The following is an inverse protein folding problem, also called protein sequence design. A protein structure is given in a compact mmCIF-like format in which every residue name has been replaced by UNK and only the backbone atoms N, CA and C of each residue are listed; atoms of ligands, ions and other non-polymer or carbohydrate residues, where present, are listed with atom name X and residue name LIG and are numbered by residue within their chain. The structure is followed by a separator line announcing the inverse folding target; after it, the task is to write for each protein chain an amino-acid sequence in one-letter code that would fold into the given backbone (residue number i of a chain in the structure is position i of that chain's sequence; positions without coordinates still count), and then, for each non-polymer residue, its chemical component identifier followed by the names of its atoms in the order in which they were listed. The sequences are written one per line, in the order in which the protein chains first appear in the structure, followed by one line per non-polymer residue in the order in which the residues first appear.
data_IF_068693507853
#
_entry.id   IF_068693507853
#
_cell.length_a   1.000
_cell.length_b   1.000
_cell.length_c   1.000
_cell.angle_alpha   90.00
_cell.angle_beta   90.00
_cell.angle_gamma   90.00
#
_symmetry.space_group_name_H-M   'P 1'
#
loop_
_entity.id
_entity.type
_entity.pdbx_description
1 polymer ?
#
# COMPACT_ATOMS: atom_id res chain seq x y z
N UNK A 1 -19.46 0.11 -1.87
CA UNK A 1 -20.42 1.12 -2.17
C UNK A 1 -20.79 1.38 -3.96
N UNK A 2 -22.44 0.87 -4.62
CA UNK A 2 -22.43 0.77 -5.79
C UNK A 2 -22.80 2.21 -6.36
N UNK A 3 -22.93 3.28 -5.35
CA UNK A 3 -22.96 4.89 -5.64
C UNK A 3 -24.25 4.71 -6.43
N UNK A 4 -24.26 5.65 -7.83
CA UNK A 4 -25.35 5.72 -8.68
C UNK A 4 -25.68 4.98 -9.32
N UNK A 5 -25.02 3.72 -9.57
CA UNK A 5 -25.53 2.76 -10.47
C UNK A 5 -25.94 1.31 -9.36
N UNK A 6 -26.38 1.64 -8.13
CA UNK A 6 -27.24 1.08 -7.01
C UNK A 6 -28.53 0.32 -7.74
N UNK A 7 -29.12 1.43 -8.74
CA UNK A 7 -30.49 0.96 -9.65
C UNK A 7 -30.35 -0.13 -10.34
N UNK A 8 -29.65 0.06 -11.21
CA UNK A 8 -29.36 -0.85 -12.05
C UNK A 8 -28.51 -2.14 -11.70
N UNK A 9 -27.75 -2.40 -10.98
CA UNK A 9 -27.13 -3.36 -10.25
C UNK A 9 -28.84 -4.23 -9.57
N UNK A 10 -29.50 -3.65 -8.85
CA UNK A 10 -30.53 -4.20 -8.49
C UNK A 10 -31.37 -4.80 -9.56
N UNK A 11 -31.84 -4.52 -10.52
CA UNK A 11 -32.17 -4.91 -11.77
C UNK A 11 -31.94 -6.07 -12.04
N UNK A 12 -30.54 -5.85 -12.60
CA UNK A 12 -29.62 -6.97 -12.86
C UNK A 12 -29.51 -8.22 -12.10
N UNK A 13 -30.05 -7.88 -10.82
CA UNK A 13 -29.66 -8.92 -9.67
C UNK A 13 -31.02 -9.71 -9.57
N UNK A 14 -32.19 -9.49 -9.90
CA UNK A 14 -33.12 -10.03 -9.94
C UNK A 14 -33.23 -10.97 -11.23
N UNK A 15 -32.75 -10.30 -12.29
CA UNK A 15 -32.27 -11.46 -13.44
C UNK A 15 -31.12 -12.60 -13.02
N UNK A 16 -30.23 -11.73 -12.53
CA UNK A 16 -29.39 -13.30 -12.13
C UNK A 16 -28.86 -12.91 -10.66
N UNK A 17 -29.56 -13.98 -9.74
CA UNK A 17 -29.25 -13.62 -8.00
C UNK A 17 -27.74 -13.99 -7.65
N UNK A 18 -27.09 -14.53 -8.66
CA UNK A 18 -25.57 -14.88 -8.56
C UNK A 18 -24.89 -14.07 -8.70
N UNK A 19 -25.19 -12.62 -9.02
CA UNK A 19 -24.68 -11.78 -9.99
C UNK A 19 -23.64 -10.63 -8.50
N UNK A 20 -22.68 -10.97 -8.65
CA UNK A 20 -21.30 -10.25 -7.21
C UNK A 20 -21.35 -9.35 -7.88
N UNK A 21 -21.89 -8.18 -7.49
CA UNK A 21 -21.71 -6.56 -8.07
C UNK A 21 -20.34 -5.91 -7.16
N UNK A 22 -19.26 -6.31 -7.97
CA UNK A 22 -18.00 -5.43 -6.94
C UNK A 22 -18.21 -3.91 -7.96
N UNK A 23 -18.66 -2.89 -7.47
CA UNK A 23 -17.84 -1.53 -8.02
C UNK A 23 -16.69 -0.89 -7.24
N UNK A 24 -16.05 -1.29 -6.70
CA UNK A 24 -14.53 -0.98 -7.20
C UNK A 24 -13.81 -2.76 -6.20
N UNK A 25 -13.08 -3.70 -7.19
CA UNK A 25 -12.23 -4.48 -6.69
C UNK A 25 -11.30 -3.92 -6.45
N UNK A 26 -10.90 -2.64 -6.64
CA UNK A 26 -9.63 -2.22 -5.63
C UNK A 26 -10.37 -1.86 -4.50
N UNK A 27 -11.25 -2.15 -3.36
CA UNK A 27 -11.67 -1.72 -2.57
C UNK A 27 -11.36 -3.37 -1.38
N UNK A 28 -11.96 -4.19 -2.28
CA UNK A 28 -11.95 -6.03 -2.16
C UNK A 28 -10.18 -6.30 -2.06
N UNK A 29 -9.19 -5.79 -3.05
CA UNK A 29 -7.88 -6.05 -3.38
C UNK A 29 -6.78 -5.52 -2.32
N UNK A 30 -7.89 -4.32 -1.13
CA UNK A 30 -7.58 -3.42 -0.41
C UNK A 30 -7.84 -4.57 1.12
N UNK A 31 -8.81 -4.85 1.19
CA UNK A 31 -9.91 -5.80 2.18
C UNK A 31 -8.53 -7.01 2.30
N UNK A 32 -8.88 -7.84 1.23
CA UNK A 32 -7.86 -9.38 1.18
C UNK A 32 -6.27 -9.05 1.10
N UNK A 33 -5.89 -7.72 0.94
CA UNK A 33 -4.56 -7.77 1.43
C UNK A 33 -4.16 -7.35 3.16
N UNK A 34 -4.24 -8.38 3.45
CA UNK A 34 -3.51 -8.56 5.04
C UNK A 34 -2.13 -9.36 4.57
N UNK A 35 -1.75 -8.16 5.06
CA UNK A 35 -0.30 -8.45 5.49
C UNK A 35 -0.12 -9.49 6.87
N UNK A 36 1.08 -10.11 6.62
CA UNK A 36 1.65 -11.24 7.72
C UNK A 36 2.01 -9.81 8.67
N UNK A 37 1.93 -10.17 9.88
CA UNK A 37 2.61 -9.09 11.22
C UNK A 37 3.48 -8.85 10.72
N UNK A 38 4.80 -9.30 10.63
CA UNK A 38 5.90 -8.83 10.00
C UNK A 38 6.26 -7.72 9.26
N UNK A 39 5.39 -8.12 8.03
CA UNK A 39 5.41 -6.75 7.05
C UNK A 39 4.66 -5.72 7.38
N UNK A 40 3.37 -5.90 8.14
CA UNK A 40 2.69 -4.66 9.12
C UNK A 40 3.51 -3.74 9.88
N UNK A 41 4.34 -4.66 10.57
CA UNK A 41 5.10 -3.57 11.47
C UNK A 41 7.00 -3.50 10.90
N UNK A 42 7.12 -3.73 9.83
CA UNK A 42 8.29 -3.12 8.53
C UNK A 42 7.12 -1.93 7.70
N UNK A 43 6.15 -1.64 7.70
CA UNK A 43 4.92 -0.70 7.29
C UNK A 43 4.90 0.47 8.08
N UNK A 44 4.41 0.13 9.51
CA UNK A 44 4.67 0.81 10.79
C UNK A 44 6.31 1.69 10.51
N UNK A 45 7.22 0.72 10.44
CA UNK A 45 8.43 1.80 10.67
C UNK A 45 8.47 2.63 9.45
N UNK A 46 8.13 2.34 7.77
CA UNK A 46 8.59 2.94 7.10
C UNK A 46 7.71 4.74 7.09
N UNK A 47 5.98 4.34 7.25
CA UNK A 47 5.40 5.31 7.64
C UNK A 47 5.98 6.30 9.05
N UNK A 48 6.77 5.80 9.69
CA UNK A 48 7.25 6.63 10.97
C UNK A 48 8.63 7.75 10.65
N UNK A 49 9.70 6.49 9.78
CA UNK A 49 10.69 7.65 8.97
C UNK A 49 10.30 8.17 8.01
N UNK A 50 9.27 8.19 7.28
CA UNK A 50 8.45 9.12 6.09
C UNK A 50 7.16 9.95 5.83
N UNK A 51 6.82 9.88 7.61
CA UNK A 51 5.10 10.42 7.20
C UNK A 51 5.39 11.08 8.59
N UNK A 52 6.07 10.75 9.85
CA UNK A 52 5.61 11.43 11.60
C UNK A 52 6.63 12.71 11.54
N UNK A 53 7.78 13.00 10.38
CA UNK A 53 8.51 14.35 11.14
C UNK A 53 9.20 14.39 9.42
N UNK A 54 9.23 15.26 9.36
CA UNK A 54 10.16 16.05 7.83
C UNK A 54 11.74 15.89 8.73
N UNK A 55 11.93 16.03 9.81
CA UNK A 55 13.62 16.06 9.84
C UNK A 55 13.79 14.19 10.20
N UNK A 56 12.81 13.65 10.32
CA UNK A 56 13.49 12.00 10.24
C UNK A 56 13.17 11.42 8.82
N UNK A 57 12.22 12.14 8.24
CA UNK A 57 12.50 12.16 6.42
C UNK A 57 14.01 12.68 6.05
N UNK A 58 14.41 13.61 6.43
CA UNK A 58 15.64 14.15 5.97
C UNK A 58 17.08 13.26 6.39
N UNK A 59 16.60 12.79 7.77
CA UNK A 59 17.83 12.06 8.55
C UNK A 59 17.61 10.20 7.72
N UNK A 60 16.85 10.11 7.27
CA UNK A 60 16.65 8.78 5.90
C UNK A 60 17.09 8.97 5.01
N UNK A 61 16.98 10.23 4.47
CA UNK A 61 17.68 10.73 2.80
C UNK A 61 18.76 10.80 2.98
N UNK A 62 19.67 11.10 4.16
CA UNK A 62 21.10 11.54 4.53
C UNK A 62 21.66 9.98 4.94
N UNK A 63 21.10 9.09 5.72
CA UNK A 63 21.71 7.81 5.67
C UNK A 63 21.35 6.92 4.70
N UNK A 64 20.48 7.38 3.58
CA UNK A 64 20.74 6.08 2.10
C UNK A 64 21.73 6.45 1.49
N UNK A 65 22.04 8.48 1.42
CA UNK A 65 23.28 8.53 0.54
C UNK A 65 24.43 8.17 1.09
N UNK A 66 24.91 8.07 2.35
CA UNK A 66 25.54 7.76 3.22
C UNK A 66 26.09 6.22 3.13
N UNK A 67 25.30 5.52 2.51
CA UNK A 67 25.49 3.85 2.54
C UNK A 67 25.62 3.20 1.13
N UNK A 68 25.32 4.42 0.16
CA UNK A 68 25.42 4.71 -1.18
C UNK A 68 24.22 3.38 -1.84
N UNK A 69 23.12 3.47 -1.35
CA UNK A 69 21.63 3.10 -1.38
C UNK A 69 21.14 3.04 -2.49
N UNK A 70 20.70 1.51 -3.01
CA UNK A 70 20.11 1.85 -4.55
C UNK A 70 18.69 3.02 -4.80
N UNK A 71 18.48 3.59 -3.85
CA UNK A 71 17.23 4.51 -3.41
C UNK A 71 17.69 5.49 -2.62
N UNK A 72 17.10 6.66 -3.33
CA UNK A 72 17.27 7.77 -2.16
C UNK A 72 16.22 7.75 -1.36
N UNK A 73 15.32 7.61 -1.20
CA UNK A 73 14.28 7.37 -0.21
C UNK A 73 13.55 6.21 -0.15
N UNK A 74 12.46 6.18 0.91
CA UNK A 74 11.35 5.14 0.71
C UNK A 74 10.36 5.02 0.04
N UNK A 75 9.04 4.03 -0.40
CA UNK A 75 7.82 4.58 -0.76
C UNK A 75 6.53 4.87 0.71
N UNK A 76 5.99 6.44 0.51
CA UNK A 76 5.16 6.13 1.50
C UNK A 76 4.18 5.85 1.24
N UNK A 77 3.08 4.75 1.77
CA UNK A 77 2.29 3.82 2.01
C UNK A 77 0.45 4.51 2.63
N UNK A 78 -0.23 4.63 1.16
CA UNK A 78 -1.73 5.04 1.54
C UNK A 78 -2.62 3.68 1.73
N UNK A 79 -3.52 3.40 2.35
CA UNK A 79 -4.39 2.14 2.80
C UNK A 79 -5.44 2.36 1.34
N UNK A 80 -5.03 2.65 0.17
CA UNK A 80 -5.94 3.18 -0.90
C UNK A 80 -5.55 2.40 -2.37
N UNK A 81 -4.92 2.00 -1.94
CA UNK A 81 -3.88 0.77 -2.95
C UNK A 81 -3.36 -0.45 -2.66
N UNK A 82 -3.28 -2.09 -2.86
CA UNK A 82 -2.72 -2.44 -2.75
C UNK A 82 -1.50 -2.70 -3.59
N UNK A 83 -1.18 -2.49 -4.34
CA UNK A 83 -0.11 -2.14 -5.28
C UNK A 83 1.18 -1.51 -4.60
N UNK A 84 0.33 -0.29 -3.42
CA UNK A 84 1.73 0.37 -3.26
C UNK A 84 2.16 -0.18 -1.61
N UNK A 85 1.32 -1.21 -1.01
CA UNK A 85 2.19 -1.57 -0.24
C UNK A 85 3.12 -3.02 -0.76
N UNK A 86 2.70 -3.68 -1.91
CA UNK A 86 4.04 -4.24 -2.19
C UNK A 86 5.15 -3.34 -2.74
N UNK A 87 5.07 -2.45 -3.46
CA UNK A 87 6.16 -1.67 -4.34
C UNK A 87 7.14 -0.97 -2.78
N UNK A 88 6.10 -0.76 -1.78
CA UNK A 88 7.24 0.28 -0.56
C UNK A 88 7.16 -1.08 0.19
N UNK A 89 7.40 -2.50 0.24
CA UNK A 89 7.88 -3.48 0.33
C UNK A 89 9.10 -4.20 -0.17
N UNK A 90 8.85 -3.94 -1.68
CA UNK A 90 9.75 -4.21 -2.49
C UNK A 90 11.11 -3.40 -2.59
N UNK A 91 10.73 -1.53 -2.20
CA UNK A 91 12.00 -0.89 -2.33
C UNK A 91 12.51 -0.85 -1.00
N UNK A 92 12.08 -1.21 0.53
CA UNK A 92 12.03 -1.38 1.44
C UNK A 92 13.52 -2.72 1.23
N UNK A 93 13.06 -3.88 1.36
CA UNK A 93 14.12 -4.93 0.95
C UNK A 93 15.19 -4.80 -0.22
N UNK A 94 14.80 -4.21 -1.02
CA UNK A 94 15.90 -3.64 -1.95
C UNK A 94 17.11 -2.85 -1.29
N UNK A 95 16.72 -2.20 -0.58
CA UNK A 95 17.38 -0.92 0.21
C UNK A 95 18.19 -2.17 1.50
N UNK A 96 17.57 -2.65 2.41
CA UNK A 96 18.03 -3.60 3.03
C UNK A 96 19.30 -4.47 2.62
N UNK A 97 19.32 -4.74 1.56
CA UNK A 97 20.45 -5.74 0.59
C UNK A 97 21.69 -5.18 0.38
N UNK A 98 21.45 -4.19 -0.16
CA UNK A 98 22.74 -2.64 -0.58
C UNK A 98 23.28 -2.51 0.92
N UNK A 99 22.62 -2.37 1.57
CA UNK A 99 23.68 -1.30 2.67
C UNK A 99 24.22 -2.82 3.20
N UNK A 100 24.74 -3.96 2.75
CA UNK A 100 25.29 -5.23 3.57
C UNK A 100 26.99 -5.28 3.01
#
# INVERSE_FOLDING_TARGET
MIGREKRAVARIKEDNPELISYHCIIHQSVLCSTLSDEHAEVMKIINFLRASSSYQHRLLKEFLREVEANADDLLLHNNVRWLSKVRVLERFWSIRRDSK
#
